data_IF_037162882938
#
_entry.id   IF_037162882938
#
_cell.length_a   1.000
_cell.length_b   1.000
_cell.length_c   1.000
_cell.angle_alpha   90.00
_cell.angle_beta   90.00
_cell.angle_gamma   90.00
#
_symmetry.space_group_name_H-M   'P 1'
#
loop_
_entity.id
_entity.type
_entity.pdbx_description
1 polymer ?
#
# COMPACT_ATOMS: atom_id res chain seq x y z
N UNK A 1 -14.56 -2.53 -18.85
CA UNK A 1 -14.66 -1.54 -18.79
C UNK A 1 -13.17 -2.05 -17.83
N UNK A 2 -11.86 -1.13 -18.23
CA UNK A 2 -10.31 -1.46 -17.73
C UNK A 2 -10.56 -0.67 -16.57
N UNK A 3 -11.02 -1.15 -15.09
CA UNK A 3 -10.59 -0.43 -14.52
C UNK A 3 -8.96 0.08 -14.00
N UNK A 4 -9.08 0.96 -15.05
CA UNK A 4 -6.94 1.88 -14.79
C UNK A 4 -6.95 1.91 -13.24
N UNK A 5 -6.56 0.79 -12.69
CA UNK A 5 -6.28 0.70 -11.16
C UNK A 5 -5.27 1.71 -11.04
N UNK A 6 -5.47 3.18 -10.20
CA UNK A 6 -4.70 4.18 -10.54
C UNK A 6 -3.53 3.94 -9.68
N UNK A 7 -2.70 2.56 -9.43
CA UNK A 7 -1.73 2.60 -8.53
C UNK A 7 -0.42 3.47 -8.60
N UNK A 8 -0.68 4.46 -7.87
CA UNK A 8 1.15 5.07 -7.38
C UNK A 8 2.24 4.25 -7.29
N UNK A 9 3.06 4.42 -7.79
CA UNK A 9 4.55 3.40 -7.99
C UNK A 9 5.33 4.43 -7.77
N UNK A 10 6.02 4.36 -6.38
CA UNK A 10 7.23 4.94 -5.92
C UNK A 10 8.22 4.53 -5.83
N UNK A 11 9.58 4.52 -5.99
CA UNK A 11 10.91 3.47 -5.46
C UNK A 11 11.62 4.10 -4.32
N UNK A 12 11.42 3.24 -3.31
CA UNK A 12 11.92 3.81 -2.38
C UNK A 12 12.87 2.65 -1.63
N UNK A 13 14.26 3.35 -1.55
CA UNK A 13 15.39 2.23 -1.07
C UNK A 13 15.48 0.88 -1.67
N UNK A 14 15.60 0.95 -2.85
CA UNK A 14 15.78 -0.20 -3.80
C UNK A 14 14.35 -1.07 -3.62
N UNK A 15 13.15 -0.55 -3.06
CA UNK A 15 11.63 -1.06 -3.41
C UNK A 15 11.00 -0.70 -3.93
N UNK A 16 10.27 -1.07 -5.22
CA UNK A 16 9.10 -0.48 -4.93
C UNK A 16 7.72 -0.83 -4.51
N UNK A 17 7.45 0.38 -4.11
CA UNK A 17 6.24 0.65 -3.83
C UNK A 17 4.57 1.08 -4.33
N UNK A 18 4.08 0.30 -4.43
CA UNK A 18 2.32 0.52 -4.64
C UNK A 18 1.58 0.81 -3.92
N UNK A 19 0.54 1.69 -4.42
CA UNK A 19 -0.26 2.31 -3.69
C UNK A 19 -1.81 2.47 -4.41
N UNK A 20 -2.65 1.68 -4.06
CA UNK A 20 -3.94 1.42 -4.80
C UNK A 20 -4.96 2.25 -3.20
N UNK A 21 -5.23 3.56 -3.82
CA UNK A 21 -6.30 4.37 -3.07
C UNK A 21 -7.95 3.12 -3.62
N UNK A 22 -8.92 2.69 -2.70
CA UNK A 22 -9.83 2.64 -3.01
C UNK A 22 -11.09 3.03 -1.94
N UNK A 23 -12.14 3.40 -2.97
CA UNK A 23 -13.59 4.05 -2.11
C UNK A 23 -13.98 3.04 -1.57
N UNK A 24 -14.51 3.10 -0.29
CA UNK A 24 -15.19 2.06 0.61
C UNK A 24 -16.46 2.53 0.11
N UNK A 25 -16.98 3.26 -0.29
CA UNK A 25 -18.55 3.06 -1.05
C UNK A 25 -18.79 2.23 -2.04
N UNK A 26 -17.77 1.77 -2.99
CA UNK A 26 -17.84 0.85 -3.66
C UNK A 26 -18.38 -0.57 -2.95
N UNK A 27 -18.01 -0.78 -1.35
CA UNK A 27 -18.27 -2.23 -0.69
C UNK A 27 -18.96 -2.00 0.08
N UNK A 28 -20.18 -0.93 0.35
CA UNK A 28 -21.45 -0.55 0.83
C UNK A 28 -21.97 -0.23 -0.07
N UNK A 29 -23.21 -0.67 -0.38
CA UNK A 29 -24.59 -0.46 -1.66
C UNK A 29 -25.16 0.58 -0.71
N UNK A 30 -24.95 1.80 -0.50
CA UNK A 30 -25.49 2.93 0.13
C UNK A 30 -25.50 3.94 -1.29
N UNK A 31 -26.72 3.92 -1.71
CA UNK A 31 -27.54 4.72 -3.02
C UNK A 31 -27.48 6.21 -2.12
N UNK A 32 -26.72 6.75 -1.23
CA UNK A 32 -26.44 7.90 -0.69
C UNK A 32 -25.56 8.79 -1.69
N UNK A 33 -26.15 9.39 -2.93
CA UNK A 33 -25.54 10.40 -4.05
C UNK A 33 -24.35 11.09 -3.59
N UNK A 34 -23.85 10.69 -2.22
CA UNK A 34 -22.79 12.07 -1.80
C UNK A 34 -21.44 11.05 -2.44
N UNK A 35 -20.60 11.14 -2.69
CA UNK A 35 -18.98 10.41 -3.05
C UNK A 35 -18.41 9.92 -2.09
N UNK A 36 -17.65 9.16 -2.28
CA UNK A 36 -16.97 8.22 -1.28
C UNK A 36 -16.56 9.18 -0.13
N UNK A 37 -17.44 8.95 1.08
CA UNK A 37 -16.64 9.66 2.27
C UNK A 37 -15.66 9.05 2.82
N UNK A 38 -15.06 7.67 2.80
CA UNK A 38 -14.29 6.83 3.24
C UNK A 38 -13.52 6.39 2.20
N UNK A 39 -12.22 6.20 2.31
CA UNK A 39 -11.15 5.77 1.84
C UNK A 39 -10.20 4.64 2.42
N UNK A 40 -10.23 3.24 1.58
CA UNK A 40 -8.88 2.67 2.32
C UNK A 40 -7.81 2.25 1.47
N UNK A 41 -6.94 1.85 1.64
CA UNK A 41 -5.72 1.97 0.80
C UNK A 41 -4.95 0.54 1.14
N UNK A 42 -4.75 -0.08 -0.45
CA UNK A 42 -3.60 -1.13 -0.27
C UNK A 42 -2.54 -1.02 -0.46
N UNK A 43 -1.43 -1.59 -0.37
CA UNK A 43 0.46 -1.20 -0.49
C UNK A 43 0.84 -2.80 -0.84
N UNK A 44 1.37 -2.54 -1.67
CA UNK A 44 2.08 -3.66 -2.35
C UNK A 44 3.28 -3.33 -2.12
N UNK A 45 4.39 -4.37 -1.91
CA UNK A 45 6.08 -3.37 -1.79
C UNK A 45 6.76 -5.03 -2.42
N UNK A 46 7.52 -4.69 -3.73
CA UNK A 46 8.69 -5.61 -4.32
C UNK A 46 10.04 -5.06 -4.57
N UNK A 47 10.62 -5.70 -4.06
CA UNK A 47 12.09 -5.83 -4.87
C UNK A 47 12.43 -4.40 -5.93
N UNK A 48 12.87 -3.40 -6.06
CA UNK A 48 13.35 -3.27 -7.45
C UNK A 48 13.60 -4.05 -8.67
N UNK A 49 13.30 -3.81 -9.39
CA UNK A 49 13.06 -5.17 -10.48
C UNK A 49 12.27 -6.60 -10.59
N UNK A 50 11.80 -6.59 -9.19
CA UNK A 50 11.53 -8.25 -8.60
C UNK A 50 10.10 -8.23 -9.65
N UNK A 51 9.15 -9.15 -9.60
CA UNK A 51 8.48 -9.33 -10.39
C UNK A 51 6.92 -9.01 -9.19
N UNK A 52 6.27 -8.30 -9.24
CA UNK A 52 5.49 -7.81 -8.79
C UNK A 52 4.22 -8.45 -8.20
N UNK A 53 3.98 -9.63 -8.86
CA UNK A 53 3.20 -10.71 -8.70
C UNK A 53 3.91 -11.68 -8.01
N UNK A 54 5.04 -11.38 -7.83
CA UNK A 54 5.87 -13.16 -6.51
C UNK A 54 4.89 -12.94 -5.23
N UNK A 55 5.04 -14.17 -4.60
CA UNK A 55 4.78 -14.46 -3.33
C UNK A 55 5.39 -14.01 -2.42
N UNK A 56 6.20 -13.17 -2.49
CA UNK A 56 6.79 -12.45 -1.73
C UNK A 56 6.90 -10.78 -1.34
N UNK A 57 5.93 -9.89 -2.18
CA UNK A 57 5.25 -9.05 -1.89
C UNK A 57 5.10 -9.32 -0.61
N UNK A 58 4.87 -8.29 0.04
CA UNK A 58 4.58 -7.11 1.34
C UNK A 58 3.46 -6.74 1.29
N UNK A 59 1.95 -7.44 1.45
CA UNK A 59 1.13 -6.37 1.19
C UNK A 59 0.18 -6.10 2.90
N UNK A 60 -0.30 -4.83 2.71
CA UNK A 60 -0.97 -3.95 3.57
C UNK A 60 -1.78 -3.72 3.27
N UNK A 61 -3.22 -3.63 4.37
CA UNK A 61 -4.59 -3.45 3.62
C UNK A 61 -4.91 -2.42 5.05
N UNK A 62 -5.25 -1.09 4.64
CA UNK A 62 -5.61 0.32 5.46
C UNK A 62 -6.96 -0.97 6.26
N UNK A 63 -7.87 -1.74 5.87
CA UNK A 63 -8.77 -1.85 6.26
C UNK A 63 -9.29 -1.94 7.98
N UNK A 64 -7.95 -2.65 8.63
CA UNK A 64 -7.49 -2.08 10.36
C UNK A 64 -7.75 -1.01 10.48
N UNK A 65 -7.05 0.42 9.79
CA UNK A 65 -6.77 1.51 10.14
C UNK A 65 -8.19 2.37 9.88
N UNK A 66 -7.98 3.77 11.03
CA UNK A 66 -9.41 4.89 10.76
C UNK A 66 -9.50 4.51 9.21
N UNK A 67 -10.78 4.92 8.87
CA UNK A 67 -10.63 4.83 7.32
C UNK A 67 -10.65 6.89 7.10
N UNK A 68 -10.19 6.81 5.65
CA UNK A 68 -9.57 8.01 5.29
C UNK A 68 -10.75 9.18 4.24
N UNK A 69 -10.53 10.13 4.74
CA UNK A 69 -11.89 11.31 4.33
C UNK A 69 -11.31 11.19 2.64
N UNK A 70 -10.15 11.17 2.25
CA UNK A 70 -10.13 11.41 0.73
C UNK A 70 -9.30 10.64 0.25
N UNK A 71 -9.17 10.27 -1.35
CA UNK A 71 -8.21 9.14 -2.24
C UNK A 71 -6.94 10.14 -1.87
N UNK A 72 -6.35 11.38 -1.93
CA UNK A 72 -5.52 11.50 -1.85
C UNK A 72 -4.60 11.21 0.03
N UNK A 73 -5.20 11.45 0.67
CA UNK A 73 -4.80 10.98 2.04
C UNK A 73 -4.58 9.40 2.00
N UNK A 74 -5.19 8.45 1.11
CA UNK A 74 -5.53 7.21 1.08
C UNK A 74 -3.84 6.58 0.47
N UNK A 75 -3.47 7.41 -0.56
CA UNK A 75 -2.29 7.65 -1.32
C UNK A 75 -0.91 8.09 -0.08
N UNK A 76 -1.25 9.11 0.13
CA UNK A 76 -0.32 9.58 1.12
C UNK A 76 -0.10 8.23 2.54
N UNK A 77 -0.71 7.88 3.07
CA UNK A 77 -1.31 7.28 3.97
C UNK A 77 -0.30 5.47 3.55
N UNK A 78 -0.91 5.18 2.31
CA UNK A 78 -0.34 4.01 2.29
C UNK A 78 0.92 4.43 1.60
N UNK A 79 1.64 5.01 1.19
CA UNK A 79 3.02 5.48 0.83
C UNK A 79 3.53 5.62 2.28
N UNK A 80 3.26 6.25 3.04
CA UNK A 80 3.66 6.45 4.64
C UNK A 80 3.78 4.78 5.31
N UNK A 81 2.92 4.04 5.05
CA UNK A 81 2.91 3.09 4.96
C UNK A 81 3.85 1.84 4.98
N UNK A 82 4.30 1.96 3.30
CA UNK A 82 5.08 1.24 2.09
C UNK A 82 6.09 1.32 2.95
N UNK A 83 6.72 2.62 3.09
CA UNK A 83 8.27 2.93 3.56
C UNK A 83 8.36 2.70 4.87
N UNK A 84 7.51 2.77 5.77
CA UNK A 84 7.50 2.41 7.14
C UNK A 84 7.80 0.54 7.47
N UNK A 85 7.04 -0.30 6.49
CA UNK A 85 7.41 -1.49 6.08
C UNK A 85 9.11 -1.50 5.76
N UNK A 86 8.93 -1.07 4.54
CA UNK A 86 10.69 -0.95 4.03
C UNK A 86 11.50 -1.11 5.15
N UNK A 87 11.62 0.13 5.97
CA UNK A 87 12.47 0.59 6.77
C UNK A 87 12.27 -0.62 8.25
N UNK A 88 11.44 -1.28 8.16
CA UNK A 88 11.30 -2.37 9.27
C UNK A 88 11.85 -3.54 8.42
N UNK A 89 11.86 -3.55 7.16
CA UNK A 89 12.23 -5.03 6.85
C UNK A 89 13.60 -4.73 6.70
N UNK A 90 14.02 -3.65 6.36
CA UNK A 90 15.81 -3.45 5.94
C UNK A 90 16.19 -3.18 7.17
N UNK A 91 15.54 -3.07 8.38
CA UNK A 91 16.12 -2.91 9.51
C UNK A 91 15.96 -4.12 10.80
N UNK A 92 15.19 -5.20 9.98
CA UNK A 92 15.21 -6.76 10.51
C UNK A 92 16.50 -7.84 9.54
N UNK A 93 16.49 -7.53 8.37
CA UNK A 93 17.56 -7.52 7.51
C UNK A 93 19.07 -7.58 7.90
N UNK A 94 18.92 -6.45 8.15
CA UNK A 94 20.31 -5.95 9.04
C UNK A 94 21.05 -6.78 9.97
N UNK A 95 20.04 -6.88 11.34
CA UNK A 95 19.44 -7.79 12.11
C UNK A 95 20.34 -9.20 12.01
N UNK A 96 19.17 -9.35 11.02
CA UNK A 96 19.80 -11.30 10.12
C UNK A 96 21.26 -11.25 10.02
N UNK A 97 21.81 -10.39 9.32
CA UNK A 97 23.08 -10.70 8.10
C UNK A 97 24.23 -10.58 9.33
N UNK A 98 23.83 -9.84 10.77
CA UNK A 98 24.93 -9.27 11.65
C UNK A 98 25.05 -10.76 12.03
N UNK A 99 24.02 -12.09 12.49
CA UNK A 99 24.43 -13.29 12.93
C UNK A 99 25.11 -14.18 12.19
N UNK A 100 25.36 -14.28 11.24
CA UNK A 100 26.57 -15.44 10.24
C UNK A 100 27.93 -14.58 10.37
N UNK A 101 28.21 -15.08 11.39
CA UNK A 101 29.65 -14.07 11.59
C UNK A 101 30.36 -15.06 13.16
#
# INVERSE_FOLDING_TARGET
MTMESNWRTELYKDFDVYVLAIPRAERKSDKSGQGPTQWDFVVRICESGADPTAVETLVAHSHDERPLPTREAAEDAGLTRGYGLIDQLLGRNAVQQSIDL
#
